data_IF_745038928819
#
_entry.id   IF_745038928819
#
_cell.length_a   1.000
_cell.length_b   1.000
_cell.length_c   1.000
_cell.angle_alpha   90.00
_cell.angle_beta   90.00
_cell.angle_gamma   90.00
#
_symmetry.space_group_name_H-M   'P 1'
#
loop_
_entity.id
_entity.type
_entity.pdbx_description
1 polymer ?
#
# COMPACT_ATOMS: atom_id res chain seq x y z
N UNK A 1 1.88 -6.23 -6.89
CA UNK A 1 3.35 -6.91 -6.81
C UNK A 1 3.31 -8.48 -7.06
N UNK A 2 2.65 -9.24 -7.19
CA UNK A 2 2.82 -10.50 -7.60
C UNK A 2 2.68 -10.99 -9.32
N UNK A 3 2.14 -9.58 -9.84
CA UNK A 3 1.87 -10.03 -10.89
C UNK A 3 2.85 -10.58 -12.44
N UNK A 4 4.02 -9.91 -12.24
CA UNK A 4 5.53 -10.65 -12.61
C UNK A 4 5.82 -11.69 -12.44
N UNK A 5 5.54 -12.29 -10.86
CA UNK A 5 5.79 -13.63 -10.63
C UNK A 5 4.81 -14.45 -11.17
N UNK A 6 3.16 -14.06 -11.34
CA UNK A 6 2.28 -15.18 -11.77
C UNK A 6 2.41 -14.93 -13.09
N UNK A 7 2.54 -14.10 -13.97
CA UNK A 7 2.91 -14.35 -15.16
C UNK A 7 4.59 -15.10 -15.76
N UNK A 8 5.27 -14.80 -15.04
CA UNK A 8 6.43 -16.16 -15.22
C UNK A 8 6.00 -17.27 -15.29
N UNK A 9 4.93 -17.56 -14.00
CA UNK A 9 4.69 -18.73 -13.65
C UNK A 9 3.92 -19.46 -14.69
N UNK A 10 3.24 -18.56 -15.02
CA UNK A 10 2.32 -18.60 -16.59
C UNK A 10 2.55 -19.08 -18.11
N UNK A 11 4.16 -18.54 -18.04
CA UNK A 11 4.88 -18.21 -19.48
C UNK A 11 5.43 -19.66 -19.27
N UNK A 12 6.01 -20.21 -18.04
CA UNK A 12 6.63 -21.16 -17.88
C UNK A 12 5.71 -22.78 -18.37
N UNK A 13 4.43 -22.48 -18.41
CA UNK A 13 3.06 -23.35 -17.74
C UNK A 13 3.16 -24.28 -19.16
N UNK A 14 3.83 -23.73 -19.86
CA UNK A 14 3.67 -25.26 -21.71
C UNK A 14 4.09 -26.85 -20.92
N UNK A 15 4.03 -27.28 -19.43
CA UNK A 15 4.59 -28.69 -19.06
C UNK A 15 3.77 -28.93 -17.40
N UNK A 16 3.44 -28.29 -16.92
CA UNK A 16 2.73 -28.95 -16.01
C UNK A 16 1.73 -28.13 -14.84
N UNK A 17 0.52 -28.58 -14.46
CA UNK A 17 -0.90 -28.45 -14.09
C UNK A 17 -0.16 -27.87 -12.42
N UNK A 18 0.76 -28.16 -11.99
CA UNK A 18 1.05 -27.33 -10.67
C UNK A 18 1.25 -26.17 -10.57
N UNK A 19 1.78 -25.58 -11.55
CA UNK A 19 1.92 -24.13 -11.36
C UNK A 19 1.20 -23.17 -12.16
N UNK A 20 -0.21 -23.34 -12.77
CA UNK A 20 -1.35 -23.04 -12.90
C UNK A 20 -1.86 -22.85 -11.69
N UNK A 21 -1.73 -23.66 -10.70
CA UNK A 21 -2.37 -23.79 -9.21
C UNK A 21 -1.96 -22.81 -8.17
N UNK A 22 -0.71 -22.58 -8.10
CA UNK A 22 0.13 -21.95 -7.80
C UNK A 22 0.18 -20.57 -8.13
N UNK A 23 0.10 -20.14 -9.23
CA UNK A 23 0.19 -18.65 -9.90
C UNK A 23 -1.15 -18.56 -9.71
N UNK A 24 -2.46 -19.10 -9.58
CA UNK A 24 -3.26 -18.89 -8.97
C UNK A 24 -3.81 -18.60 -7.44
N UNK A 25 -3.02 -19.31 -6.72
CA UNK A 25 -2.94 -18.75 -5.70
C UNK A 25 -2.48 -17.38 -5.23
N UNK A 26 -1.71 -16.77 -5.83
CA UNK A 26 -1.30 -15.95 -5.60
C UNK A 26 -1.42 -15.19 -6.13
N UNK A 27 -2.86 -15.22 -7.35
CA UNK A 27 -3.23 -13.80 -7.88
C UNK A 27 -4.92 -13.90 -6.63
N UNK A 28 -5.14 -14.95 -6.34
CA UNK A 28 -6.25 -15.08 -5.58
C UNK A 28 -5.61 -13.45 -3.84
N UNK A 29 -4.37 -14.17 -3.85
CA UNK A 29 -3.91 -13.27 -2.23
C UNK A 29 -3.71 -12.26 -2.84
N UNK A 30 -3.20 -11.93 -4.45
CA UNK A 30 -3.03 -10.35 -4.63
C UNK A 30 -4.93 -9.82 -4.39
N UNK A 31 -5.83 -10.33 -5.13
CA UNK A 31 -7.45 -9.84 -4.84
C UNK A 31 -7.91 -9.72 -3.04
N UNK A 32 -7.55 -10.36 -2.57
CA UNK A 32 -7.96 -10.52 -0.80
C UNK A 32 -7.13 -9.18 -0.56
N UNK A 33 -6.12 -8.96 -1.31
CA UNK A 33 -4.95 -7.76 -0.12
C UNK A 33 -5.51 -6.48 -0.77
N UNK A 34 -6.13 -6.30 -2.18
CA UNK A 34 -6.30 -5.42 -2.79
C UNK A 34 -8.27 -4.84 -1.95
N UNK A 35 -8.98 -5.78 -1.67
CA UNK A 35 -9.91 -5.92 -0.93
C UNK A 35 -9.60 -5.01 0.69
N UNK A 36 -9.45 -5.98 1.15
CA UNK A 36 -8.48 -5.46 2.34
C UNK A 36 -7.83 -4.29 2.63
N UNK A 37 -7.10 -3.65 1.90
CA UNK A 37 -5.96 -2.63 2.23
C UNK A 37 -7.31 -1.60 1.44
N UNK A 38 -8.32 -1.73 1.07
CA UNK A 38 -8.95 -0.51 0.57
C UNK A 38 -9.95 -0.74 1.78
N UNK A 39 -10.78 -1.39 2.28
CA UNK A 39 -11.25 -1.34 3.30
C UNK A 39 -10.44 -0.55 4.90
N UNK A 40 -9.36 -0.85 5.10
CA UNK A 40 -8.85 -0.27 6.21
C UNK A 40 -8.21 0.70 5.49
N UNK A 41 -7.69 1.34 4.90
CA UNK A 41 -7.84 2.59 4.28
C UNK A 41 -9.04 3.74 4.35
N UNK A 42 -10.17 2.72 3.73
CA UNK A 42 -11.41 3.43 4.18
C UNK A 42 -12.01 3.78 5.66
N UNK A 43 -11.38 2.96 6.42
CA UNK A 43 -11.44 3.20 7.96
C UNK A 43 -10.68 4.42 8.13
N UNK A 44 -9.37 4.03 8.06
CA UNK A 44 -8.57 5.51 8.04
C UNK A 44 -8.68 7.11 7.40
N UNK A 45 -9.53 6.81 6.60
CA UNK A 45 -10.12 7.97 6.05
C UNK A 45 -11.33 8.43 6.92
N UNK A 46 -12.46 7.30 7.09
CA UNK A 46 -13.30 7.71 8.32
C UNK A 46 -12.70 8.46 9.67
N UNK A 47 -11.76 7.66 10.36
CA UNK A 47 -10.78 8.31 11.27
C UNK A 47 -9.98 9.46 11.63
N UNK A 48 -10.04 9.98 10.19
CA UNK A 48 -9.41 11.69 9.97
C UNK A 48 -10.51 12.64 10.03
N UNK A 49 -11.42 12.60 9.48
CA UNK A 49 -12.39 12.67 9.56
C UNK A 49 -13.05 13.04 10.53
N UNK A 50 -13.41 12.16 11.48
CA UNK A 50 -13.94 12.31 12.40
C UNK A 50 -13.22 13.06 13.82
N UNK A 51 -11.94 12.75 13.77
CA UNK A 51 -10.85 13.24 14.35
C UNK A 51 -10.71 14.99 13.94
N UNK A 52 -11.10 14.75 12.40
CA UNK A 52 -10.81 16.39 12.29
C UNK A 52 -12.05 17.55 12.69
N UNK A 53 -13.25 16.71 13.06
CA UNK A 53 -14.56 17.41 13.70
C UNK A 53 -14.29 17.66 15.13
N UNK A 54 -13.70 17.24 15.93
CA UNK A 54 -13.32 17.22 17.13
C UNK A 54 -12.44 18.21 17.33
N UNK A 55 -13.15 19.42 17.49
CA UNK A 55 -12.31 20.87 17.92
C UNK A 55 -11.33 21.09 19.23
N UNK A 56 -11.49 19.88 20.14
CA UNK A 56 -11.02 20.13 21.52
C UNK A 56 -9.87 19.19 21.78
N UNK A 57 -9.41 18.20 20.86
CA UNK A 57 -8.08 17.82 21.40
C UNK A 57 -7.08 18.60 20.16
N UNK A 58 -6.23 18.97 21.14
CA UNK A 58 -5.09 19.68 21.19
C UNK A 58 -3.82 18.61 19.96
N UNK A 59 -3.99 18.78 18.69
CA UNK A 59 -3.78 17.93 17.50
C UNK A 59 -2.19 17.80 17.02
N UNK A 60 -1.38 17.34 18.77
CA UNK A 60 -0.24 16.96 18.37
C UNK A 60 0.31 16.14 17.46
N UNK A 61 -0.52 15.13 17.32
CA UNK A 61 0.03 13.97 16.34
C UNK A 61 -0.20 14.06 14.76
N UNK A 62 -1.16 15.58 14.79
CA UNK A 62 -1.64 15.97 13.27
C UNK A 62 -0.45 15.54 12.33
N UNK A 63 0.98 16.54 11.94
CA UNK A 63 1.62 16.02 11.17
C UNK A 63 2.16 14.78 10.82
N UNK A 64 2.61 14.22 12.22
CA UNK A 64 2.94 12.78 11.84
C UNK A 64 2.05 11.65 11.04
N UNK A 65 0.75 11.65 11.66
CA UNK A 65 -0.34 10.94 11.21
C UNK A 65 -0.85 11.47 9.57
N UNK A 66 -1.01 12.67 9.39
CA UNK A 66 -1.08 12.93 7.96
C UNK A 66 0.25 12.52 7.09
N UNK A 67 1.94 12.72 6.93
CA UNK A 67 2.72 12.09 6.84
C UNK A 67 2.52 10.26 6.36
N UNK A 68 1.96 9.86 7.63
CA UNK A 68 1.76 8.22 7.40
C UNK A 68 0.38 8.38 6.18
N UNK A 69 -0.56 9.15 6.90
CA UNK A 69 -1.69 9.26 5.57
C UNK A 69 -1.61 8.82 4.61
N UNK A 70 -1.22 10.21 4.14
CA UNK A 70 -0.55 10.05 2.49
C UNK A 70 0.56 9.16 1.78
N UNK A 71 1.49 8.73 2.52
CA UNK A 71 1.98 7.76 2.41
C UNK A 71 1.46 6.42 2.01
N UNK A 72 0.83 6.21 3.00
CA UNK A 72 -0.46 5.00 2.76
C UNK A 72 -1.41 5.14 1.77
N UNK A 73 -1.36 6.11 1.41
CA UNK A 73 -2.74 6.56 0.22
C UNK A 73 -2.18 6.49 -0.99
N UNK A 74 -0.60 6.77 -1.20
CA UNK A 74 0.08 6.91 -2.65
C UNK A 74 0.26 5.40 -2.44
N UNK A 75 1.01 4.37 -1.94
CA UNK A 75 1.36 3.17 -1.94
C UNK A 75 -0.48 2.27 -2.23
N UNK A 76 -1.45 2.66 -1.67
CA UNK A 76 -2.06 2.17 -2.03
C UNK A 76 -2.64 2.04 -3.85
N UNK A 77 -3.11 3.39 -3.77
CA UNK A 77 -3.48 3.90 -5.00
C UNK A 77 -2.34 3.35 -6.53
N UNK A 78 -1.03 3.37 -6.18
CA UNK A 78 -0.47 2.49 -7.19
C UNK A 78 -0.74 0.58 -6.98
N UNK A 79 -0.63 0.42 -5.65
CA UNK A 79 -1.07 -0.73 -5.52
C UNK A 79 -2.57 -1.44 -6.38
N UNK A 80 -3.60 -0.40 -6.11
CA UNK A 80 -4.68 -0.49 -7.16
C UNK A 80 -4.93 -0.49 -8.41
N UNK A 81 -3.96 0.57 -8.99
CA UNK A 81 -4.03 1.20 -10.21
C UNK A 81 -3.16 -0.36 -10.72
N UNK A 82 -2.08 -0.78 -10.28
CA UNK A 82 -1.18 -2.18 -10.86
C UNK A 82 -2.43 -3.38 -10.78
N UNK A 83 -3.09 -3.56 -9.83
CA UNK A 83 -3.69 -4.41 -9.83
C UNK A 83 -5.46 -4.53 -10.52
N UNK A 84 -5.44 -3.50 -11.05
CA UNK A 84 -7.27 -2.88 -11.77
C UNK A 84 -6.18 -3.05 -13.77
N UNK A 85 -5.19 -2.55 -13.77
CA UNK A 85 -4.64 -2.67 -14.95
C UNK A 85 -4.82 -4.32 -15.56
N UNK A 86 -3.96 -5.18 -14.04
CA UNK A 86 -3.90 -6.66 -14.76
C UNK A 86 -5.13 -7.27 -14.95
N UNK A 87 -6.11 -6.98 -14.63
CA UNK A 87 -7.76 -7.40 -14.39
C UNK A 87 -7.98 -6.34 -16.28
N UNK A 88 -7.78 -5.49 -16.60
CA UNK A 88 -8.12 -4.72 -18.02
C UNK A 88 -7.55 -6.15 -18.92
N UNK A 89 -6.32 -6.03 -18.45
CA UNK A 89 -5.35 -6.81 -20.02
C UNK A 89 -5.39 -8.25 -19.91
N UNK A 90 -5.93 -8.99 -18.89
CA UNK A 90 -6.18 -10.10 -19.16
C UNK A 90 -5.12 -11.42 -19.57
N UNK A 91 -5.10 -11.46 -20.94
CA UNK A 91 -4.04 -12.32 -21.33
C UNK A 91 -2.99 -11.42 -22.37
N UNK A 92 -1.68 -11.38 -21.69
CA UNK A 92 -0.81 -10.48 -22.59
C UNK A 92 -0.14 -10.98 -24.00
N UNK A 93 -0.54 -12.12 -24.28
CA UNK A 93 -0.50 -12.81 -25.55
C UNK A 93 -1.70 -12.35 -26.34
N UNK A 94 -2.82 -11.83 -26.39
CA UNK A 94 -3.14 -10.85 -27.38
C UNK A 94 -3.42 -9.47 -27.41
N UNK A 95 -2.46 -9.22 -26.08
CA UNK A 95 -2.67 -7.86 -25.96
C UNK A 95 -2.53 -7.17 -27.41
N UNK A 96 -3.40 -5.97 -27.55
CA UNK A 96 -2.72 -5.00 -28.98
C UNK A 96 -1.89 -3.87 -28.49
N UNK A 97 -1.03 -3.75 -28.91
CA UNK A 97 0.42 -2.78 -28.89
C UNK A 97 0.22 -1.49 -28.05
N UNK A 98 -1.07 -0.90 -27.62
CA UNK A 98 -0.93 0.01 -26.40
C UNK A 98 -1.21 -0.96 -24.82
N UNK A 99 -1.58 -1.57 -24.64
CA UNK A 99 -2.48 -2.85 -23.66
C UNK A 99 -0.71 -3.42 -23.22
N UNK A 100 -0.01 -3.65 -24.26
CA UNK A 100 1.08 -4.47 -24.25
C UNK A 100 2.24 -2.68 -23.32
N UNK A 101 1.76 -2.18 -23.89
CA UNK A 101 2.82 -0.82 -22.86
C UNK A 101 2.28 -0.59 -21.95
N UNK A 102 0.89 -0.26 -21.52
CA UNK A 102 0.52 -0.23 -20.33
C UNK A 102 0.70 -1.11 -19.28
N UNK A 103 1.07 -2.18 -19.61
CA UNK A 103 1.26 -3.66 -18.68
C UNK A 103 2.65 -3.55 -18.70
N UNK A 104 3.32 -3.22 -19.63
CA UNK A 104 5.00 -3.09 -19.30
C UNK A 104 5.24 -1.49 -18.23
N UNK A 105 4.00 -0.38 -18.28
CA UNK A 105 4.71 0.03 -17.25
C UNK A 105 4.14 -0.04 -16.00
N UNK A 106 3.24 -1.26 -15.83
CA UNK A 106 2.87 -1.30 -14.55
C UNK A 106 3.76 -2.20 -13.85
N UNK A 107 4.22 -3.15 -15.05
CA UNK A 107 5.00 -4.52 -14.27
C UNK A 107 6.64 -3.09 -13.78
N UNK A 108 7.08 -2.01 -14.25
CA UNK A 108 8.14 -1.49 -14.19
C UNK A 108 7.79 -0.67 -12.71
N UNK A 109 6.04 -0.26 -12.30
CA UNK A 109 5.98 0.71 -11.40
C UNK A 109 5.45 -0.17 -9.71
N UNK A 110 5.31 -1.61 -10.54
CA UNK A 110 5.60 -2.94 -9.68
C UNK A 110 7.14 -2.69 -8.70
N UNK A 111 7.92 -3.20 -9.93
CA UNK A 111 9.40 -3.56 -9.76
C UNK A 111 10.03 -2.22 -9.00
N UNK A 112 9.47 -0.84 -9.33
CA UNK A 112 10.18 0.57 -8.46
C UNK A 112 9.09 0.14 -6.94
N UNK A 113 8.30 -0.14 -6.53
CA UNK A 113 7.65 -0.37 -5.28
C UNK A 113 7.78 -1.32 -4.75
N UNK A 114 8.20 -2.63 -5.37
CA UNK A 114 9.00 -3.40 -4.33
C UNK A 114 10.49 -2.96 -3.68
N UNK A 115 10.81 -2.17 -4.20
CA UNK A 115 12.36 -1.59 -3.79
C UNK A 115 11.90 -0.65 -2.69
N UNK A 116 10.71 0.15 -3.30
CA UNK A 116 10.40 0.85 -2.27
C UNK A 116 9.44 0.46 -1.02
N UNK A 117 9.34 -0.56 -1.18
CA UNK A 117 7.97 -1.36 -0.09
C UNK A 117 9.15 -1.36 1.70
N UNK A 118 9.94 -2.21 1.39
CA UNK A 118 10.67 -1.81 2.37
C UNK A 118 11.63 -0.49 2.92
N UNK A 119 11.60 0.62 2.34
CA UNK A 119 11.67 1.83 3.07
C UNK A 119 10.74 2.49 3.41
N UNK A 120 9.25 2.08 2.75
CA UNK A 120 7.92 2.78 2.82
C UNK A 120 7.55 2.31 4.40
N UNK A 121 7.89 0.60 4.36
CA UNK A 121 7.64 0.12 6.31
C UNK A 121 8.00 0.48 6.80
N UNK A 122 9.79 0.90 6.79
CA UNK A 122 10.54 1.37 7.70
C UNK A 122 10.50 3.13 8.13
N UNK A 123 9.49 3.64 7.27
CA UNK A 123 9.34 4.67 7.43
C UNK A 123 7.77 4.86 8.40
N UNK A 124 6.86 4.26 7.86
CA UNK A 124 5.76 4.12 8.39
C UNK A 124 6.18 3.48 10.06
N UNK A 125 7.12 2.12 10.08
CA UNK A 125 7.01 1.62 11.61
C UNK A 125 7.63 2.95 12.46
N UNK A 126 9.20 3.66 11.72
CA UNK A 126 9.59 4.90 12.74
C UNK A 126 8.30 6.07 12.84
N UNK A 127 7.79 6.56 12.10
CA UNK A 127 6.80 7.36 12.33
C UNK A 127 5.75 6.69 13.56
N UNK A 128 5.24 5.67 13.62
CA UNK A 128 4.34 5.12 14.36
C UNK A 128 5.29 4.87 15.46
N UNK A 129 5.79 4.95 15.97
CA UNK A 129 6.84 4.90 16.82
C UNK A 129 7.22 5.96 17.67
N UNK A 130 7.41 7.61 16.50
CA UNK A 130 7.18 8.40 16.93
C UNK A 130 5.98 8.82 17.30
N UNK A 131 5.47 8.44 16.99
CA UNK A 131 3.64 9.25 17.58
C UNK A 131 3.61 8.67 18.79
N UNK A 132 3.90 7.10 18.90
CA UNK A 132 3.61 6.60 20.28
C UNK A 132 4.22 7.30 21.27
N UNK A 133 5.17 7.59 20.91
CA UNK A 133 6.25 8.56 21.89
C UNK A 133 5.59 9.62 22.22
N UNK A 134 5.12 10.44 21.22
CA UNK A 134 4.61 11.72 21.50
C UNK A 134 3.41 11.30 22.43
N UNK A 135 2.81 10.41 21.93
CA UNK A 135 2.30 10.16 22.75
C UNK A 135 1.90 10.11 24.50
N UNK A 136 3.39 9.11 24.99
CA UNK A 136 3.74 8.76 26.11
C UNK A 136 4.20 10.36 26.94
N UNK A 137 4.93 10.89 25.86
CA UNK A 137 5.73 12.82 26.52
C UNK A 137 4.63 13.08 27.05
N UNK A 138 3.13 13.77 25.86
CA UNK A 138 2.22 14.15 25.90
C UNK A 138 1.32 13.96 27.68
N UNK A 139 1.01 12.99 27.91
CA UNK A 139 0.26 12.06 28.90
C UNK A 139 1.45 11.99 30.33
N UNK A 140 2.60 11.89 29.95
CA UNK A 140 3.12 11.29 31.34
C UNK A 140 4.06 12.17 32.06
N UNK A 141 4.94 13.37 30.60
CA UNK A 141 5.92 13.85 31.28
C UNK A 141 5.78 15.49 30.28
N UNK A 142 4.53 16.47 31.08
CA UNK A 142 4.18 17.20 29.89
C UNK A 142 5.14 18.86 30.27
N UNK A 143 5.92 18.27 30.74
CA UNK A 143 7.26 19.16 30.97
C UNK A 143 8.05 19.41 29.56
N UNK A 144 8.26 18.06 29.16
CA UNK A 144 8.86 17.87 28.10
C UNK A 144 8.14 17.88 26.55
N UNK A 145 6.96 18.14 26.68
CA UNK A 145 5.88 17.93 25.40
C UNK A 145 6.18 19.16 24.62
N UNK A 146 7.41 19.76 24.49
CA UNK A 146 7.64 21.27 23.55
C UNK A 146 8.46 20.20 22.35
N UNK A 147 9.31 19.36 22.97
CA UNK A 147 10.24 18.47 22.36
C UNK A 147 9.53 17.92 21.35
N UNK A 148 8.41 17.40 21.50
CA UNK A 148 7.93 16.44 20.31
C UNK A 148 6.77 16.65 19.74
N UNK A 149 6.24 18.18 19.88
CA UNK A 149 5.30 19.03 19.23
C UNK A 149 5.26 19.60 17.96
N UNK A 150 6.82 19.15 17.52
CA UNK A 150 7.73 20.12 16.54
C UNK A 150 7.19 19.06 15.17
#
# INVERSE_FOLDING_TARGET
MYHVLIIAMRSSNDTTAHYNSIATIYQTYEILGFIINNILFLCLLVYKYRKKADKTDENFHEPIFNQLFYNSAVCLAINDICTLVSFVIGDPGKAISAEVYIFSLAVLLEMLFMWLASVMFAIITVFSFLAAIQRIVILYIPNYKYLVIG
#
